data_IF_800414017515
#
_entry.id   IF_800414017515
#
_cell.length_a   1.000
_cell.length_b   1.000
_cell.length_c   1.000
_cell.angle_alpha   90.00
_cell.angle_beta   90.00
_cell.angle_gamma   90.00
#
_symmetry.space_group_name_H-M   'P 1'
#
loop_
_entity.id
_entity.type
_entity.pdbx_description
1 polymer ?
2 non-polymer ?
3 non-polymer ?
4 non-polymer ?
5 non-polymer ?
6 water ?
#
# COMPACT_ATOMS: atom_id res chain seq x y z
N UNK A 2 -12.18 5.64 16.30
CA UNK A 2 -11.46 6.90 16.23
C UNK A 2 -12.22 7.92 15.41
N UNK A 3 -11.76 9.14 15.46
CA UNK A 3 -12.38 10.23 14.69
C UNK A 3 -11.92 10.19 13.25
N UNK A 4 -12.78 10.63 12.34
CA UNK A 4 -12.34 10.89 10.96
C UNK A 4 -11.24 11.92 11.01
N UNK A 5 -10.28 11.82 10.06
CA UNK A 5 -9.15 12.72 10.03
C UNK A 5 -8.84 13.16 8.61
N UNK A 6 -8.30 14.34 8.51
CA UNK A 6 -7.70 14.88 7.28
C UNK A 6 -6.31 15.41 7.62
N UNK A 7 -5.73 16.17 6.73
CA UNK A 7 -4.44 16.83 6.96
C UNK A 7 -4.70 18.30 7.27
N UNK A 8 -3.80 18.90 8.08
CA UNK A 8 -3.94 20.29 8.53
C UNK A 8 -3.71 21.26 7.39
N UNK A 9 -2.80 20.90 6.47
CA UNK A 9 -2.46 21.76 5.35
C UNK A 9 -1.98 20.90 4.20
N UNK A 10 -1.83 21.51 3.04
CA UNK A 10 -1.35 20.79 1.86
C UNK A 10 0.06 20.27 2.09
N UNK A 11 0.30 19.02 1.69
CA UNK A 11 1.60 18.34 1.85
C UNK A 11 2.06 17.87 0.48
N UNK A 12 3.32 18.13 0.13
CA UNK A 12 3.83 17.77 -1.18
C UNK A 12 4.94 16.75 -1.12
N UNK A 13 5.01 15.86 -2.12
CA UNK A 13 6.08 14.86 -2.22
C UNK A 13 6.43 14.74 -3.68
N UNK A 14 7.66 14.36 -4.03
CA UNK A 14 8.00 14.25 -5.44
C UNK A 14 9.17 13.31 -5.63
N UNK A 15 9.28 12.78 -6.83
CA UNK A 15 10.42 11.94 -7.18
C UNK A 15 10.07 10.94 -8.23
N UNK A 16 11.02 10.08 -8.58
CA UNK A 16 10.77 9.08 -9.59
C UNK A 16 9.80 7.98 -9.12
N UNK A 17 9.05 7.47 -10.07
CA UNK A 17 8.16 6.34 -9.86
C UNK A 17 8.90 5.05 -10.19
N UNK A 18 8.68 4.00 -9.40
CA UNK A 18 9.43 2.75 -9.57
C UNK A 18 9.19 2.07 -10.90
N UNK A 19 7.96 2.12 -11.42
CA UNK A 19 7.67 1.41 -12.67
C UNK A 19 7.84 2.26 -13.90
N UNK A 20 7.35 3.51 -13.88
CA UNK A 20 7.47 4.37 -15.04
C UNK A 20 8.88 4.92 -15.19
N UNK A 21 9.59 5.10 -14.09
CA UNK A 21 10.89 5.77 -14.09
C UNK A 21 10.77 7.26 -14.34
N UNK A 22 9.54 7.81 -14.34
CA UNK A 22 9.30 9.24 -14.58
C UNK A 22 9.27 9.98 -13.29
N UNK A 23 9.59 11.25 -13.29
CA UNK A 23 9.53 12.07 -12.12
C UNK A 23 8.12 12.61 -11.94
N UNK A 24 7.49 12.37 -10.78
CA UNK A 24 6.13 12.86 -10.56
C UNK A 24 6.05 13.62 -9.26
N UNK A 25 4.91 14.31 -9.06
CA UNK A 25 4.69 15.09 -7.85
C UNK A 25 3.30 14.82 -7.32
N UNK A 26 3.18 14.83 -5.99
CA UNK A 26 1.90 14.70 -5.28
C UNK A 26 1.64 15.95 -4.50
N UNK A 27 0.37 16.31 -4.35
CA UNK A 27 -0.07 17.33 -3.41
C UNK A 27 -1.25 16.71 -2.65
N UNK A 28 -1.11 16.54 -1.33
CA UNK A 28 -2.19 16.00 -0.51
C UNK A 28 -3.00 17.17 0.05
N UNK A 29 -4.29 17.19 -0.29
CA UNK A 29 -5.17 18.28 0.08
C UNK A 29 -6.13 17.88 1.18
N UNK A 30 -6.38 18.80 2.15
CA UNK A 30 -7.42 18.53 3.16
C UNK A 30 -8.79 18.41 2.54
N UNK A 31 -9.68 17.62 3.17
CA UNK A 31 -11.05 17.46 2.72
C UNK A 31 -11.96 17.29 3.91
N UNK A 32 -13.24 17.68 3.76
CA UNK A 32 -14.19 17.58 4.86
C UNK A 32 -14.67 16.14 5.12
N UNK A 33 -15.37 15.95 6.25
CA UNK A 33 -15.91 14.68 6.64
C UNK A 33 -16.78 14.10 5.51
N UNK A 34 -16.71 12.78 5.35
CA UNK A 34 -17.48 12.06 4.36
C UNK A 34 -16.92 12.08 2.95
N UNK A 35 -15.77 12.75 2.71
CA UNK A 35 -15.21 12.78 1.37
C UNK A 35 -14.59 11.42 0.97
N UNK A 36 -13.89 10.79 1.89
CA UNK A 36 -13.13 9.58 1.58
C UNK A 36 -11.76 9.95 1.04
N UNK A 37 -11.00 8.91 0.68
CA UNK A 37 -9.68 9.06 0.06
C UNK A 37 -9.89 9.01 -1.43
N UNK A 38 -9.35 10.01 -2.13
CA UNK A 38 -9.44 9.98 -3.60
C UNK A 38 -8.20 10.61 -4.17
N UNK A 39 -7.88 10.19 -5.39
CA UNK A 39 -6.80 10.81 -6.17
C UNK A 39 -7.42 11.82 -7.12
N UNK A 40 -6.62 12.73 -7.64
CA UNK A 40 -7.08 13.72 -8.62
C UNK A 40 -5.99 13.86 -9.65
N UNK A 41 -6.38 13.75 -10.92
CA UNK A 41 -5.38 13.90 -11.98
C UNK A 41 -6.10 14.46 -13.21
N UNK A 42 -5.54 15.53 -13.79
CA UNK A 42 -6.09 16.11 -15.03
C UNK A 42 -7.59 16.37 -14.98
N UNK A 43 -8.04 16.93 -13.85
CA UNK A 43 -9.45 17.27 -13.68
C UNK A 43 -10.37 16.13 -13.30
N UNK A 44 -9.84 14.91 -13.10
CA UNK A 44 -10.67 13.76 -12.80
C UNK A 44 -10.38 13.24 -11.38
N UNK A 45 -11.44 12.96 -10.62
CA UNK A 45 -11.30 12.34 -9.31
C UNK A 45 -11.35 10.84 -9.48
N UNK A 46 -10.39 10.13 -8.87
CA UNK A 46 -10.31 8.69 -8.92
C UNK A 46 -10.40 8.21 -7.47
N UNK A 47 -11.55 7.71 -7.01
CA UNK A 47 -11.64 7.24 -5.62
C UNK A 47 -10.68 6.09 -5.36
N UNK A 48 -10.17 6.04 -4.12
CA UNK A 48 -9.27 4.95 -3.73
C UNK A 48 -10.12 3.77 -3.31
N UNK A 49 -10.79 3.18 -4.31
CA UNK A 49 -11.70 2.07 -4.07
C UNK A 49 -11.48 0.98 -5.11
N UNK A 50 -11.85 -0.23 -4.75
CA UNK A 50 -11.60 -1.38 -5.60
C UNK A 50 -12.23 -1.31 -6.98
N UNK A 51 -13.35 -0.58 -7.12
CA UNK A 51 -14.01 -0.47 -8.43
C UNK A 51 -13.10 0.21 -9.45
N UNK A 52 -12.10 0.95 -9.01
CA UNK A 52 -11.23 1.72 -9.89
C UNK A 52 -9.90 1.04 -10.15
N UNK A 53 -9.72 -0.19 -9.69
CA UNK A 53 -8.48 -0.91 -9.96
C UNK A 53 -8.43 -1.27 -11.44
N UNK A 54 -7.29 -1.04 -12.07
CA UNK A 54 -7.12 -1.34 -13.50
C UNK A 54 -5.98 -2.31 -13.77
N UNK A 55 -5.08 -2.54 -12.79
CA UNK A 55 -3.90 -3.39 -12.97
C UNK A 55 -3.44 -3.83 -11.61
N UNK A 56 -3.00 -5.08 -11.48
CA UNK A 56 -2.50 -5.61 -10.20
C UNK A 56 -1.21 -6.42 -10.36
N UNK A 57 -0.56 -6.40 -11.51
CA UNK A 57 0.70 -7.13 -11.66
C UNK A 57 1.86 -6.19 -11.39
N UNK A 58 2.50 -6.42 -10.28
CA UNK A 58 3.69 -5.75 -9.77
C UNK A 58 3.42 -4.42 -9.10
N UNK A 59 2.14 -3.98 -9.05
CA UNK A 59 1.70 -2.79 -8.32
C UNK A 59 0.19 -2.79 -8.40
N UNK A 60 -0.44 -1.93 -7.61
CA UNK A 60 -1.88 -1.72 -7.70
C UNK A 60 -2.07 -0.35 -8.32
N UNK A 61 -2.79 -0.35 -9.46
CA UNK A 61 -3.00 0.88 -10.21
C UNK A 61 -4.48 1.18 -10.34
N UNK A 62 -4.81 2.47 -10.31
CA UNK A 62 -6.21 2.93 -10.42
C UNK A 62 -6.41 3.78 -11.65
N UNK A 63 -7.65 3.80 -12.11
CA UNK A 63 -7.97 4.65 -13.24
C UNK A 63 -9.43 4.99 -13.26
N UNK A 64 -9.71 6.14 -13.90
CA UNK A 64 -11.09 6.53 -14.19
C UNK A 64 -11.07 7.52 -15.30
N UNK A 65 -12.03 7.36 -16.25
CA UNK A 65 -12.21 8.34 -17.34
C UNK A 65 -10.94 8.66 -18.11
N UNK A 66 -10.14 7.65 -18.34
CA UNK A 66 -8.93 7.85 -19.14
C UNK A 66 -7.71 8.35 -18.40
N UNK A 67 -7.80 8.54 -17.06
CA UNK A 67 -6.67 8.98 -16.22
C UNK A 67 -6.27 7.85 -15.34
N UNK A 68 -4.98 7.52 -15.34
CA UNK A 68 -4.47 6.42 -14.55
C UNK A 68 -3.35 6.83 -13.64
N UNK A 69 -3.29 6.13 -12.49
CA UNK A 69 -2.21 6.35 -11.54
C UNK A 69 -1.64 5.01 -11.10
N UNK A 70 -0.35 4.79 -11.33
CA UNK A 70 0.27 3.57 -10.90
C UNK A 70 0.78 3.66 -9.48
N UNK A 71 0.79 2.47 -8.86
CA UNK A 71 1.49 2.22 -7.61
C UNK A 71 0.94 3.01 -6.46
N UNK A 72 -0.33 2.78 -6.17
CA UNK A 72 -0.97 3.53 -5.08
C UNK A 72 -0.81 2.87 -3.71
N UNK A 73 -0.33 1.65 -3.66
CA UNK A 73 -0.39 0.89 -2.42
C UNK A 73 0.40 1.44 -1.24
N UNK A 74 1.51 2.12 -1.47
CA UNK A 74 2.32 2.62 -0.35
C UNK A 74 1.71 3.82 0.29
N UNK A 75 1.28 4.81 -0.51
CA UNK A 75 0.62 5.97 0.08
C UNK A 75 -0.69 5.55 0.73
N UNK A 76 -1.43 4.62 0.12
CA UNK A 76 -2.66 4.17 0.75
C UNK A 76 -2.40 3.44 2.04
N UNK A 77 -1.32 2.65 2.13
CA UNK A 77 -1.03 1.93 3.36
C UNK A 77 -0.76 2.92 4.48
N UNK A 78 0.04 3.98 4.19
CA UNK A 78 0.32 4.97 5.20
C UNK A 78 -0.96 5.65 5.68
N UNK A 79 -1.85 6.04 4.72
CA UNK A 79 -3.10 6.70 5.12
C UNK A 79 -3.95 5.75 5.94
N UNK A 80 -4.00 4.48 5.59
CA UNK A 80 -4.75 3.48 6.34
C UNK A 80 -4.19 3.37 7.79
N UNK A 81 -2.86 3.27 7.92
CA UNK A 81 -2.23 3.12 9.23
C UNK A 81 -2.46 4.34 10.12
N UNK A 82 -2.48 5.52 9.56
CA UNK A 82 -2.71 6.74 10.32
C UNK A 82 -4.19 7.06 10.47
N UNK A 83 -5.03 6.28 9.83
CA UNK A 83 -6.48 6.46 9.82
C UNK A 83 -6.87 7.85 9.30
N UNK A 84 -6.18 8.31 8.26
CA UNK A 84 -6.58 9.49 7.53
C UNK A 84 -7.70 9.02 6.63
N UNK A 85 -8.87 9.68 6.70
CA UNK A 85 -10.04 9.21 6.00
C UNK A 85 -10.54 10.15 4.92
N UNK A 86 -10.18 11.43 4.96
CA UNK A 86 -10.68 12.40 3.99
C UNK A 86 -9.54 13.17 3.44
N UNK A 87 -9.19 12.96 2.16
CA UNK A 87 -8.05 13.66 1.59
C UNK A 87 -8.16 13.50 0.07
N UNK A 88 -7.62 14.46 -0.65
CA UNK A 88 -7.43 14.35 -2.09
C UNK A 88 -5.96 14.32 -2.41
N UNK A 89 -5.52 13.26 -3.11
CA UNK A 89 -4.11 13.14 -3.53
C UNK A 89 -4.01 13.57 -4.97
N UNK A 90 -3.61 14.82 -5.18
CA UNK A 90 -3.43 15.32 -6.53
C UNK A 90 -2.10 14.77 -7.06
N UNK A 91 -2.15 14.20 -8.26
CA UNK A 91 -0.95 13.60 -8.89
C UNK A 91 -0.66 14.33 -10.18
N UNK A 92 0.58 14.83 -10.27
CA UNK A 92 1.06 15.46 -11.49
C UNK A 92 2.08 14.46 -12.04
N UNK A 93 1.61 13.65 -12.94
CA UNK A 93 2.39 12.52 -13.43
C UNK A 93 1.55 11.26 -13.51
N UNK A 94 2.20 10.10 -13.62
CA UNK A 94 1.55 8.85 -13.92
C UNK A 94 1.65 7.80 -12.83
N UNK A 95 2.35 8.15 -11.74
CA UNK A 95 2.63 7.17 -10.70
C UNK A 95 2.95 7.91 -9.44
N UNK A 96 2.73 7.25 -8.30
CA UNK A 96 3.13 7.78 -7.01
C UNK A 96 4.68 7.66 -6.89
N UNK A 97 5.38 8.69 -6.46
CA UNK A 97 6.83 8.55 -6.24
C UNK A 97 7.14 7.39 -5.29
N UNK A 98 8.21 6.65 -5.56
CA UNK A 98 8.61 5.53 -4.71
C UNK A 98 9.43 5.96 -3.50
N UNK A 99 10.09 7.12 -3.58
CA UNK A 99 10.95 7.64 -2.54
C UNK A 99 12.01 6.60 -2.18
N UNK A 100 12.23 6.24 -0.89
CA UNK A 100 13.27 5.26 -0.59
C UNK A 100 12.82 3.81 -0.73
N UNK A 101 11.60 3.58 -1.21
CA UNK A 101 11.04 2.25 -1.33
C UNK A 101 10.10 1.86 -0.22
N UNK A 102 10.03 2.69 0.84
CA UNK A 102 9.20 2.40 2.01
C UNK A 102 8.15 3.52 2.17
N UNK A 103 7.36 3.42 3.22
CA UNK A 103 6.40 4.47 3.52
C UNK A 103 6.93 5.54 4.44
N UNK A 104 8.23 5.53 4.79
CA UNK A 104 8.72 6.40 5.85
C UNK A 104 8.51 7.88 5.63
N UNK A 105 8.89 8.40 4.47
CA UNK A 105 8.78 9.83 4.28
C UNK A 105 7.31 10.29 4.31
N UNK A 106 6.42 9.51 3.69
CA UNK A 106 5.00 9.84 3.77
C UNK A 106 4.51 9.81 5.21
N UNK A 107 4.84 8.73 5.93
CA UNK A 107 4.41 8.54 7.30
C UNK A 107 4.84 9.66 8.22
N UNK A 108 6.12 9.99 8.19
CA UNK A 108 6.64 11.04 9.06
C UNK A 108 5.99 12.37 8.80
N UNK A 109 5.81 12.73 7.54
CA UNK A 109 5.22 14.02 7.21
C UNK A 109 3.75 14.08 7.53
N UNK A 110 3.01 13.02 7.19
CA UNK A 110 1.58 13.03 7.42
C UNK A 110 1.25 13.00 8.91
N UNK A 111 1.97 12.17 9.67
CA UNK A 111 1.70 12.01 11.09
C UNK A 111 1.80 13.31 11.90
N UNK A 112 2.67 14.22 11.48
CA UNK A 112 2.86 15.50 12.17
C UNK A 112 1.85 16.53 11.68
N UNK A 113 0.99 16.17 10.69
CA UNK A 113 0.05 17.10 10.09
C UNK A 113 -1.38 16.57 10.10
N UNK A 114 -1.77 15.80 11.09
CA UNK A 114 -3.13 15.26 11.19
C UNK A 114 -4.08 16.31 11.75
N UNK A 115 -5.27 16.42 11.15
CA UNK A 115 -6.34 17.25 11.67
C UNK A 115 -7.51 16.33 12.03
N UNK A 116 -7.86 16.21 13.33
CA UNK A 116 -9.01 15.44 13.75
C UNK A 116 -10.27 16.17 13.30
N UNK A 117 -11.29 15.40 12.93
CA UNK A 117 -12.55 15.94 12.47
C UNK A 117 -13.66 15.59 13.48
N UNK A 118 -14.92 15.82 13.11
CA UNK A 118 -16.03 15.81 14.10
C UNK A 118 -16.93 14.60 14.12
N UNK A 119 -16.72 13.66 13.22
CA UNK A 119 -17.50 12.43 13.11
C UNK A 119 -16.54 11.28 13.46
N UNK A 120 -17.06 10.18 13.95
CA UNK A 120 -16.28 8.97 14.18
C UNK A 120 -16.13 8.25 12.83
N UNK A 121 -15.09 7.41 12.71
CA UNK A 121 -14.91 6.57 11.53
C UNK A 121 -15.92 5.43 11.58
N UNK A 122 -16.54 5.12 10.42
CA UNK A 122 -17.35 3.94 10.24
C UNK A 122 -16.38 2.93 9.60
N UNK A 123 -15.82 2.03 10.40
CA UNK A 123 -14.84 1.06 9.88
C UNK A 123 -15.48 0.03 9.01
N UNK A 124 -14.69 -0.56 8.09
CA UNK A 124 -15.14 -1.73 7.38
C UNK A 124 -14.80 -2.89 8.31
N UNK A 125 -15.83 -3.52 8.91
CA UNK A 125 -15.63 -4.58 9.90
C UNK A 125 -15.87 -5.93 9.26
N UNK A 126 -14.84 -6.76 9.16
CA UNK A 126 -14.98 -8.08 8.58
C UNK A 126 -15.98 -8.86 9.47
N UNK A 127 -17.06 -9.35 8.85
CA UNK A 127 -18.16 -9.99 9.60
C UNK A 127 -18.03 -11.48 9.83
N UNK A 128 -17.37 -12.20 8.92
CA UNK A 128 -17.21 -13.63 9.07
C UNK A 128 -15.96 -14.13 8.37
N UNK A 129 -15.47 -15.36 8.69
CA UNK A 129 -14.27 -15.86 8.00
C UNK A 129 -14.46 -16.07 6.50
N UNK A 130 -13.39 -15.80 5.74
CA UNK A 130 -13.36 -15.99 4.30
C UNK A 130 -11.96 -16.38 3.88
N UNK A 131 -11.85 -17.21 2.84
CA UNK A 131 -10.56 -17.60 2.27
C UNK A 131 -10.63 -17.41 0.75
N UNK A 132 -9.60 -16.75 0.17
CA UNK A 132 -9.44 -16.63 -1.27
C UNK A 132 -8.13 -17.32 -1.62
N UNK A 133 -8.08 -17.95 -2.78
CA UNK A 133 -6.92 -18.70 -3.21
C UNK A 133 -6.65 -18.54 -4.69
N UNK A 134 -5.38 -18.64 -5.08
CA UNK A 134 -4.94 -18.61 -6.47
C UNK A 134 -3.56 -19.24 -6.59
N UNK A 135 -3.44 -20.35 -7.36
CA UNK A 135 -2.20 -21.08 -7.63
C UNK A 135 -1.24 -21.19 -6.42
N UNK A 136 -1.70 -21.83 -5.35
CA UNK A 136 -0.92 -22.05 -4.14
C UNK A 136 -0.85 -20.88 -3.16
N UNK A 137 -1.29 -19.68 -3.57
CA UNK A 137 -1.30 -18.48 -2.71
C UNK A 137 -2.65 -18.44 -2.05
N UNK A 138 -2.71 -17.97 -0.80
CA UNK A 138 -3.96 -17.95 -0.06
C UNK A 138 -4.03 -16.72 0.86
N UNK A 139 -5.22 -16.18 1.08
CA UNK A 139 -5.43 -15.14 2.08
C UNK A 139 -6.70 -15.49 2.82
N UNK A 140 -6.63 -15.43 4.13
CA UNK A 140 -7.77 -15.66 4.98
C UNK A 140 -8.06 -14.35 5.73
N UNK A 141 -9.32 -14.00 5.85
CA UNK A 141 -9.74 -12.87 6.66
C UNK A 141 -10.76 -13.37 7.68
N UNK A 142 -10.79 -12.80 8.86
CA UNK A 142 -11.78 -13.18 9.88
C UNK A 142 -12.04 -12.01 10.80
N UNK A 143 -13.14 -12.04 11.58
CA UNK A 143 -13.44 -10.92 12.48
C UNK A 143 -12.37 -10.63 13.52
N UNK A 144 -12.19 -9.34 13.82
CA UNK A 144 -11.30 -8.83 14.86
C UNK A 144 -11.68 -7.41 15.12
N UNK A 145 -11.58 -6.97 16.40
CA UNK A 145 -11.86 -5.59 16.80
C UNK A 145 -10.70 -4.68 16.43
N UNK A 146 -9.55 -5.29 16.12
CA UNK A 146 -8.32 -4.59 15.77
C UNK A 146 -7.85 -5.06 14.41
N UNK A 147 -7.13 -4.20 13.70
CA UNK A 147 -6.53 -4.62 12.44
C UNK A 147 -5.28 -5.46 12.76
N UNK A 148 -5.26 -6.70 12.27
CA UNK A 148 -4.12 -7.57 12.50
C UNK A 148 -3.81 -8.20 11.18
N UNK A 149 -2.54 -8.13 10.74
CA UNK A 149 -2.18 -8.67 9.43
C UNK A 149 -0.89 -9.44 9.49
N UNK A 150 -0.97 -10.69 9.05
CA UNK A 150 0.20 -11.56 8.97
C UNK A 150 0.48 -11.91 7.53
N UNK A 151 1.76 -11.86 7.13
CA UNK A 151 2.18 -12.34 5.85
C UNK A 151 3.24 -13.42 6.08
N UNK A 152 3.10 -14.52 5.34
CA UNK A 152 4.10 -15.60 5.35
C UNK A 152 4.62 -15.79 3.93
N UNK A 153 5.92 -15.69 3.80
CA UNK A 153 6.57 -15.88 2.51
C UNK A 153 7.30 -17.21 2.47
N UNK A 154 7.51 -17.70 1.26
CA UNK A 154 8.28 -18.93 1.00
C UNK A 154 9.21 -18.56 -0.13
N UNK A 155 10.34 -17.95 0.21
CA UNK A 155 11.26 -17.45 -0.79
C UNK A 155 12.17 -18.51 -1.36
N UNK A 156 12.47 -18.39 -2.67
CA UNK A 156 13.31 -19.35 -3.39
C UNK A 156 14.77 -18.91 -3.39
N UNK A 157 15.21 -18.33 -2.29
CA UNK A 157 16.59 -17.92 -2.08
C UNK A 157 16.94 -18.16 -0.62
N UNK A 158 18.05 -17.58 -0.18
CA UNK A 158 18.57 -17.81 1.16
C UNK A 158 17.58 -17.48 2.27
N UNK A 159 16.62 -16.59 2.02
CA UNK A 159 15.67 -16.20 3.07
C UNK A 159 14.74 -17.30 3.49
N UNK A 160 14.43 -18.21 2.59
CA UNK A 160 13.54 -19.32 2.93
C UNK A 160 12.17 -18.88 3.39
N UNK A 161 11.68 -19.48 4.47
CA UNK A 161 10.37 -19.19 5.03
C UNK A 161 10.46 -18.15 6.14
N UNK A 162 9.62 -17.11 6.07
CA UNK A 162 9.58 -16.10 7.12
C UNK A 162 8.15 -15.59 7.24
N UNK A 163 7.78 -15.16 8.43
CA UNK A 163 6.44 -14.66 8.69
C UNK A 163 6.57 -13.39 9.53
N UNK A 164 5.59 -12.47 9.40
CA UNK A 164 5.55 -11.26 10.20
C UNK A 164 4.12 -10.87 10.44
N UNK A 165 3.81 -10.46 11.68
CA UNK A 165 2.48 -10.00 12.04
C UNK A 165 2.49 -8.55 12.50
N UNK A 166 1.68 -7.72 11.84
CA UNK A 166 1.40 -6.37 12.27
C UNK A 166 0.15 -6.39 13.17
N UNK A 167 0.21 -5.61 14.24
CA UNK A 167 -0.98 -5.32 15.03
C UNK A 167 -0.99 -3.80 15.23
N UNK A 168 -2.18 -3.25 15.54
CA UNK A 168 -2.32 -1.80 15.85
C UNK A 168 -1.37 -1.40 16.95
N UNK A 169 -0.73 -0.25 16.78
CA UNK A 169 0.26 0.26 17.70
C UNK A 169 1.67 -0.01 17.23
N UNK A 170 1.82 -0.93 16.24
CA UNK A 170 3.11 -1.29 15.73
C UNK A 170 3.38 -0.78 14.30
N UNK A 171 2.76 0.35 13.92
CA UNK A 171 2.89 0.93 12.56
C UNK A 171 4.34 1.19 12.22
N UNK A 172 5.14 1.62 13.24
CA UNK A 172 6.55 1.91 13.00
C UNK A 172 7.38 0.69 12.61
N UNK A 173 6.83 -0.51 12.80
CA UNK A 173 7.52 -1.74 12.44
C UNK A 173 7.43 -2.07 10.96
N UNK A 174 6.49 -1.45 10.21
CA UNK A 174 6.36 -1.79 8.78
C UNK A 174 6.56 -0.60 7.83
N UNK A 175 6.51 0.64 8.33
CA UNK A 175 6.60 1.81 7.46
C UNK A 175 8.02 2.09 6.96
N UNK A 176 9.05 1.39 7.46
CA UNK A 176 10.40 1.55 6.95
C UNK A 176 10.81 0.36 6.09
N UNK A 177 9.95 -0.64 5.94
CA UNK A 177 10.33 -1.82 5.15
C UNK A 177 10.18 -1.51 3.66
N UNK A 178 11.23 -1.73 2.88
CA UNK A 178 11.25 -1.34 1.47
C UNK A 178 10.75 -2.38 0.54
N UNK A 179 10.29 -1.90 -0.64
CA UNK A 179 9.97 -2.74 -1.77
C UNK A 179 11.26 -3.56 -2.12
N UNK A 180 11.07 -4.70 -2.74
CA UNK A 180 12.19 -5.60 -3.00
C UNK A 180 11.96 -6.33 -4.29
N UNK A 181 13.05 -6.89 -4.84
CA UNK A 181 13.02 -7.63 -6.09
C UNK A 181 14.12 -8.67 -6.07
N UNK A 182 13.88 -9.73 -6.81
CA UNK A 182 14.84 -10.83 -6.96
C UNK A 182 15.53 -10.64 -8.27
N UNK A 183 16.87 -10.83 -8.28
CA UNK A 183 17.62 -10.54 -9.50
C UNK A 183 17.18 -11.36 -10.69
N UNK A 184 16.74 -12.60 -10.48
CA UNK A 184 16.33 -13.46 -11.59
C UNK A 184 14.99 -13.04 -12.18
N UNK A 185 14.28 -12.12 -11.51
CA UNK A 185 12.97 -11.66 -11.99
C UNK A 185 13.04 -10.32 -12.67
N UNK A 186 14.17 -9.65 -12.59
CA UNK A 186 14.28 -8.29 -13.13
C UNK A 186 14.15 -8.27 -14.66
N UNK A 187 14.66 -9.27 -15.38
CA UNK A 187 14.52 -9.30 -16.82
C UNK A 187 13.03 -9.30 -17.21
N UNK A 188 12.22 -10.13 -16.57
CA UNK A 188 10.79 -10.17 -16.85
C UNK A 188 10.13 -8.80 -16.61
N UNK A 189 10.39 -8.19 -15.45
CA UNK A 189 9.74 -6.93 -15.13
C UNK A 189 10.13 -5.82 -16.15
N UNK A 190 11.38 -5.82 -16.63
CA UNK A 190 11.78 -4.87 -17.65
C UNK A 190 11.10 -5.19 -18.99
N UNK A 191 10.97 -6.46 -19.31
CA UNK A 191 10.39 -6.88 -20.58
C UNK A 191 8.93 -6.54 -20.70
N UNK A 192 8.21 -6.45 -19.58
CA UNK A 192 6.79 -6.09 -19.61
C UNK A 192 6.60 -4.58 -19.44
N UNK A 193 7.64 -3.80 -19.56
CA UNK A 193 7.56 -2.35 -19.52
C UNK A 193 7.39 -1.77 -18.13
N UNK A 194 7.94 -2.47 -17.12
CA UNK A 194 7.85 -2.04 -15.73
C UNK A 194 9.25 -1.89 -15.13
N UNK A 195 9.31 -1.52 -13.85
CA UNK A 195 10.57 -1.39 -13.12
C UNK A 195 11.55 -0.38 -13.66
N UNK A 196 11.08 0.60 -14.46
CA UNK A 196 12.00 1.54 -15.09
C UNK A 196 12.68 2.47 -14.12
N UNK A 197 12.05 2.71 -12.96
CA UNK A 197 12.64 3.55 -11.94
C UNK A 197 13.35 2.82 -10.81
N UNK A 198 13.41 1.49 -10.92
CA UNK A 198 14.01 0.70 -9.88
C UNK A 198 15.52 0.82 -9.85
N UNK A 199 16.07 0.98 -8.66
CA UNK A 199 17.52 1.06 -8.48
C UNK A 199 17.85 0.58 -7.07
N UNK A 200 19.13 0.50 -6.74
CA UNK A 200 19.53 0.13 -5.39
C UNK A 200 19.25 1.27 -4.42
N UNK A 201 18.86 2.48 -4.91
CA UNK A 201 18.50 3.56 -4.00
C UNK A 201 17.07 3.43 -3.51
N UNK A 202 16.22 2.65 -4.18
CA UNK A 202 14.81 2.56 -3.75
C UNK A 202 14.29 1.14 -3.65
N UNK A 203 15.11 0.11 -3.91
CA UNK A 203 14.67 -1.27 -3.89
C UNK A 203 15.72 -2.12 -3.21
N UNK A 204 15.28 -3.07 -2.37
CA UNK A 204 16.16 -4.09 -1.83
C UNK A 204 16.22 -5.18 -2.88
N UNK A 205 17.42 -5.40 -3.49
CA UNK A 205 17.58 -6.41 -4.52
C UNK A 205 18.38 -7.59 -3.98
N UNK A 206 17.80 -8.76 -4.17
CA UNK A 206 18.35 -10.00 -3.61
C UNK A 206 18.60 -11.00 -4.72
N UNK A 207 19.68 -11.77 -4.56
CA UNK A 207 19.96 -12.90 -5.43
C UNK A 207 19.70 -14.20 -4.68
N UNK A 208 20.06 -15.33 -5.32
CA UNK A 208 19.90 -16.63 -4.68
C UNK A 208 20.68 -16.69 -3.37
N UNK A 209 21.85 -16.07 -3.31
CA UNK A 209 22.71 -16.05 -2.10
C UNK A 209 23.17 -14.64 -1.69
N UNK A 210 23.06 -13.66 -2.58
CA UNK A 210 23.58 -12.30 -2.48
C UNK A 210 22.56 -11.24 -2.05
N UNK A 211 23.05 -10.21 -1.38
CA UNK A 211 22.29 -9.00 -1.08
C UNK A 211 23.03 -7.96 -1.91
N UNK A 212 22.35 -7.32 -2.88
CA UNK A 212 23.04 -6.34 -3.71
C UNK A 212 23.32 -5.04 -3.00
N UNK A 213 22.36 -4.59 -2.18
CA UNK A 213 22.45 -3.30 -1.53
C UNK A 213 23.59 -3.26 -0.54
N UNK A 214 24.56 -2.31 -0.70
CA UNK A 214 25.69 -2.26 0.25
C UNK A 214 25.25 -2.04 1.68
N UNK A 215 24.14 -1.30 1.91
CA UNK A 215 23.63 -1.01 3.24
C UNK A 215 22.93 -2.23 3.84
N UNK A 216 22.69 -3.26 3.05
CA UNK A 216 22.04 -4.45 3.55
C UNK A 216 20.56 -4.27 3.84
N UNK A 217 19.98 -5.25 4.55
CA UNK A 217 18.56 -5.24 4.90
C UNK A 217 18.34 -4.37 6.12
N UNK A 218 17.19 -3.70 6.20
CA UNK A 218 16.85 -2.89 7.37
C UNK A 218 16.41 -3.81 8.52
N UNK A 219 15.88 -4.97 8.19
CA UNK A 219 15.46 -6.01 9.13
C UNK A 219 15.70 -7.33 8.43
N UNK A 220 15.98 -8.41 9.19
CA UNK A 220 16.22 -9.71 8.57
C UNK A 220 15.01 -10.20 7.81
N UNK A 221 13.82 -9.71 8.20
CA UNK A 221 12.58 -10.09 7.53
C UNK A 221 11.95 -8.88 6.81
N UNK A 222 12.79 -7.97 6.34
CA UNK A 222 12.29 -6.78 5.62
C UNK A 222 11.30 -7.14 4.50
N UNK A 223 11.51 -8.17 3.67
CA UNK A 223 10.53 -8.43 2.60
C UNK A 223 9.14 -8.76 3.11
N UNK A 224 9.01 -9.60 4.16
CA UNK A 224 7.66 -9.91 4.63
C UNK A 224 7.04 -8.73 5.35
N UNK A 225 7.83 -7.90 6.03
CA UNK A 225 7.28 -6.66 6.58
C UNK A 225 6.70 -5.80 5.44
N UNK A 226 7.42 -5.71 4.31
CA UNK A 226 6.94 -4.93 3.20
C UNK A 226 5.67 -5.52 2.63
N UNK A 227 5.58 -6.84 2.53
CA UNK A 227 4.36 -7.45 2.01
C UNK A 227 3.16 -7.18 2.91
N UNK A 228 3.36 -7.13 4.24
CA UNK A 228 2.28 -6.75 5.14
C UNK A 228 1.86 -5.31 4.84
N UNK A 229 2.85 -4.42 4.70
CA UNK A 229 2.60 -3.01 4.36
C UNK A 229 1.80 -2.89 3.04
N UNK A 230 2.16 -3.66 2.02
CA UNK A 230 1.40 -3.63 0.75
C UNK A 230 -0.05 -4.06 0.97
N UNK A 231 -0.26 -5.15 1.73
CA UNK A 231 -1.61 -5.66 1.92
C UNK A 231 -2.46 -4.65 2.67
N UNK A 232 -1.89 -3.94 3.63
CA UNK A 232 -2.65 -2.90 4.33
C UNK A 232 -3.06 -1.77 3.37
N UNK A 233 -2.21 -1.44 2.40
CA UNK A 233 -2.59 -0.48 1.38
C UNK A 233 -3.72 -0.98 0.49
N UNK A 234 -3.62 -2.22 0.01
CA UNK A 234 -4.66 -2.79 -0.82
C UNK A 234 -5.96 -2.94 -0.06
N UNK A 235 -5.91 -3.25 1.25
CA UNK A 235 -7.15 -3.34 2.04
C UNK A 235 -7.87 -2.02 2.10
N UNK A 236 -7.15 -0.90 2.00
CA UNK A 236 -7.84 0.39 2.09
C UNK A 236 -8.74 0.61 0.87
N UNK A 237 -8.60 -0.19 -0.18
CA UNK A 237 -9.53 -0.13 -1.32
C UNK A 237 -10.92 -0.58 -0.96
N UNK A 238 -11.14 -1.08 0.28
CA UNK A 238 -12.48 -1.30 0.77
C UNK A 238 -13.19 0.04 1.01
N UNK A 239 -12.47 1.15 1.09
CA UNK A 239 -13.07 2.47 1.16
C UNK A 239 -13.22 3.05 2.53
N UNK A 240 -12.81 2.32 3.58
CA UNK A 240 -12.87 2.75 4.98
C UNK A 240 -11.74 2.02 5.69
N UNK A 241 -11.18 2.56 6.80
CA UNK A 241 -10.18 1.78 7.55
C UNK A 241 -10.83 0.47 7.99
N UNK A 242 -10.02 -0.58 8.08
CA UNK A 242 -10.51 -1.94 8.23
C UNK A 242 -10.22 -2.53 9.58
N UNK A 243 -11.23 -3.25 10.13
CA UNK A 243 -11.04 -4.06 11.34
C UNK A 243 -11.25 -5.51 10.97
N UNK A 244 -10.20 -6.31 11.10
CA UNK A 244 -10.23 -7.72 10.76
C UNK A 244 -8.85 -8.30 10.98
N UNK A 245 -8.79 -9.63 11.02
CA UNK A 245 -7.53 -10.36 11.17
C UNK A 245 -7.27 -11.09 9.87
N UNK A 246 -6.10 -10.84 9.29
CA UNK A 246 -5.76 -11.35 7.99
C UNK A 246 -4.52 -12.17 8.02
N UNK A 247 -4.49 -13.22 7.20
CA UNK A 247 -3.30 -14.07 7.05
C UNK A 247 -3.10 -14.30 5.56
N UNK A 248 -1.96 -13.87 5.03
CA UNK A 248 -1.66 -14.06 3.63
C UNK A 248 -0.47 -14.99 3.52
N UNK A 249 -0.64 -16.08 2.75
CA UNK A 249 0.45 -16.99 2.42
C UNK A 249 0.81 -16.72 0.95
N UNK A 250 1.94 -16.03 0.73
CA UNK A 250 2.45 -15.76 -0.62
C UNK A 250 1.54 -14.84 -1.45
N UNK A 251 0.64 -14.10 -0.81
CA UNK A 251 -0.24 -13.22 -1.57
C UNK A 251 0.48 -12.07 -2.26
N UNK A 252 -0.14 -11.57 -3.30
CA UNK A 252 0.33 -10.42 -4.04
C UNK A 252 -0.84 -9.51 -4.32
N UNK A 253 -0.61 -8.43 -5.07
CA UNK A 253 -1.71 -7.49 -5.30
C UNK A 253 -2.95 -8.08 -5.93
N UNK A 254 -2.75 -9.03 -6.87
CA UNK A 254 -3.91 -9.64 -7.52
C UNK A 254 -4.80 -10.35 -6.51
N UNK A 255 -4.20 -11.16 -5.63
CA UNK A 255 -5.00 -11.88 -4.64
C UNK A 255 -5.55 -10.93 -3.58
N UNK A 256 -4.77 -9.87 -3.22
CA UNK A 256 -5.27 -8.88 -2.23
C UNK A 256 -6.53 -8.23 -2.76
N UNK A 257 -6.52 -7.84 -4.04
CA UNK A 257 -7.69 -7.18 -4.62
C UNK A 257 -8.86 -8.17 -4.79
N UNK A 258 -8.55 -9.43 -5.10
CA UNK A 258 -9.62 -10.44 -5.19
C UNK A 258 -10.30 -10.57 -3.83
N UNK A 259 -9.50 -10.57 -2.74
CA UNK A 259 -10.10 -10.64 -1.41
C UNK A 259 -10.96 -9.41 -1.13
N UNK A 260 -10.43 -8.21 -1.45
CA UNK A 260 -11.19 -7.00 -1.19
C UNK A 260 -12.54 -7.02 -1.93
N UNK A 261 -12.52 -7.43 -3.19
CA UNK A 261 -13.76 -7.46 -3.97
C UNK A 261 -14.74 -8.50 -3.39
N UNK A 262 -14.26 -9.64 -2.88
CA UNK A 262 -15.17 -10.63 -2.27
C UNK A 262 -15.75 -10.10 -0.97
N UNK A 263 -14.93 -9.43 -0.13
CA UNK A 263 -15.44 -8.86 1.12
C UNK A 263 -16.47 -7.77 0.85
N UNK A 264 -16.21 -6.92 -0.15
CA UNK A 264 -17.09 -5.81 -0.49
C UNK A 264 -18.44 -6.34 -0.97
N UNK A 265 -18.44 -7.41 -1.78
CA UNK A 265 -19.66 -8.00 -2.35
C UNK A 265 -20.51 -8.61 -1.25
N UNK A 266 -19.86 -9.34 -0.32
CA UNK A 266 -20.53 -10.01 0.80
C UNK A 266 -21.23 -9.04 1.74
N UNK A 267 -20.61 -7.90 2.04
CA UNK A 267 -21.13 -6.92 2.99
C UNK A 267 -21.89 -5.74 2.35
N UNK A 268 -21.86 -5.65 1.00
CA UNK A 268 -22.54 -4.60 0.22
C UNK A 268 -22.79 -5.08 -1.20
#
# INVERSE_FOLDING_TARGET
>A
MGLEKTVKEKLSFEGVGIHTGEYSKLIIHPEKEGTGIRFFKNGVYIPARHEFVVHTNHSTDLGFKGQRIKTVEHILSVLHLLEITNVTIEVIGNEIPILDGSGWEFYEAIRKNILNQNREIDYFVVEEPIIVEDEGRLIKAEPSDTLEVTYEGEFKNFLGRQKFTFVEGNEEEIVLARTFAFDWEIEHIKKVGLGKGGSLKNTLVLGKDKVYNPEGLRYENEPVRHKVFDLIGDLYLLGSPVKGKFYSFRGGHSLNVKLVKELAKKQKLTR
#
